data_IF_115040561214
#
_entry.id   IF_115040561214
#
_cell.length_a   1.000
_cell.length_b   1.000
_cell.length_c   1.000
_cell.angle_alpha   90.00
_cell.angle_beta   90.00
_cell.angle_gamma   90.00
#
_symmetry.space_group_name_H-M   'P 1'
#
loop_
_entity.id
_entity.type
_entity.pdbx_description
1 polymer ?
#
# COMPACT_ATOMS: atom_id res chain seq x y z
N UNK A 1 -18.79 -20.03 -50.66
CA UNK A 1 -18.90 -18.84 -51.54
C UNK A 1 -18.59 -17.54 -50.29
N UNK A 2 -17.00 -17.29 -50.63
CA UNK A 2 -16.09 -16.59 -49.72
C UNK A 2 -16.83 -14.83 -50.10
N UNK A 3 -16.11 -14.31 -49.58
CA UNK A 3 -15.66 -13.12 -49.73
C UNK A 3 -14.54 -12.10 -47.97
N UNK A 4 -13.61 -12.43 -48.53
CA UNK A 4 -12.18 -11.79 -47.73
C UNK A 4 -12.20 -10.20 -47.97
N UNK A 5 -12.26 -9.65 -47.05
CA UNK A 5 -12.18 -7.95 -47.53
C UNK A 5 -10.55 -7.46 -46.74
N UNK A 6 -10.29 -6.76 -47.60
CA UNK A 6 -8.51 -6.56 -47.38
C UNK A 6 -8.53 -5.28 -46.71
N UNK A 7 -7.28 -5.16 -46.29
CA UNK A 7 -6.44 -3.86 -45.76
C UNK A 7 -5.93 -3.40 -47.15
N UNK A 8 -6.24 -1.83 -46.59
CA UNK A 8 -5.71 -0.99 -47.70
C UNK A 8 -3.65 -0.21 -47.67
N UNK A 9 -3.24 -0.48 -48.25
CA UNK A 9 -2.24 -0.45 -49.00
C UNK A 9 -1.86 1.13 -48.99
N UNK A 10 0.12 1.46 -48.62
CA UNK A 10 0.34 2.78 -48.90
C UNK A 10 0.54 3.79 -50.32
N UNK A 11 0.69 5.09 -50.50
CA UNK A 11 1.14 5.46 -52.05
C UNK A 11 2.67 5.48 -51.45
N UNK A 12 3.42 5.51 -52.83
CA UNK A 12 4.86 5.87 -52.95
C UNK A 12 5.39 6.94 -52.94
N UNK A 13 6.76 6.47 -52.81
CA UNK A 13 8.03 7.97 -52.86
C UNK A 13 8.58 8.39 -53.79
N UNK A 14 9.27 8.98 -53.89
CA UNK A 14 10.41 9.29 -55.20
C UNK A 14 12.42 9.22 -54.68
N UNK A 15 12.67 8.03 -55.73
CA UNK A 15 13.58 8.29 -56.58
C UNK A 15 15.15 8.49 -55.68
N UNK A 16 15.88 7.40 -55.97
CA UNK A 16 17.46 7.97 -56.17
C UNK A 16 17.74 7.25 -57.57
N UNK A 17 19.07 7.70 -58.21
CA UNK A 17 19.70 7.08 -59.05
C UNK A 17 21.03 6.56 -58.32
N UNK A 18 21.54 5.36 -58.40
CA UNK A 18 22.51 4.40 -59.33
C UNK A 18 24.23 5.44 -59.24
N UNK A 19 24.72 4.25 -58.38
CA UNK A 19 26.26 3.70 -58.84
C UNK A 19 26.91 4.02 -60.72
N UNK A 20 28.09 4.05 -60.61
CA UNK A 20 29.20 2.62 -60.58
C UNK A 20 30.10 3.17 -59.77
N UNK A 21 30.48 1.65 -59.60
CA UNK A 21 32.10 1.37 -59.45
C UNK A 21 33.24 1.23 -60.32
N UNK A 22 34.11 1.20 -60.05
CA UNK A 22 36.06 0.54 -60.25
C UNK A 22 36.62 1.09 -61.85
N UNK A 23 38.15 1.23 -61.05
CA UNK A 23 39.76 0.59 -61.42
C UNK A 23 39.89 1.87 -62.64
N UNK A 24 41.49 2.27 -62.34
CA UNK A 24 42.57 3.29 -61.91
C UNK A 24 43.58 4.08 -62.44
N UNK A 25 43.61 5.08 -62.27
CA UNK A 25 45.09 5.74 -62.80
C UNK A 25 45.69 6.84 -62.10
N UNK A 26 47.04 6.43 -61.95
CA UNK A 26 48.09 6.85 -61.40
C UNK A 26 48.49 8.21 -62.17
N UNK A 27 49.51 9.52 -61.53
CA UNK A 27 50.55 10.09 -61.75
C UNK A 27 50.47 11.91 -60.93
N UNK A 28 51.63 11.36 -60.10
CA UNK A 28 52.53 12.30 -59.80
C UNK A 28 52.37 13.51 -59.64
N UNK A 29 53.00 14.39 -58.88
CA UNK A 29 53.58 15.87 -58.44
C UNK A 29 53.82 16.04 -56.98
N UNK A 30 53.87 16.55 -56.20
CA UNK A 30 55.56 16.77 -56.37
C UNK A 30 55.83 17.77 -54.71
N UNK A 31 56.55 16.90 -53.93
CA UNK A 31 57.37 17.11 -52.71
C UNK A 31 57.02 18.77 -51.99
N UNK A 32 57.34 18.91 -50.64
CA UNK A 32 58.18 19.44 -50.18
C UNK A 32 57.24 19.47 -48.56
N UNK A 33 58.29 18.50 -47.67
CA UNK A 33 58.87 18.49 -46.27
C UNK A 33 58.98 19.12 -45.35
N UNK A 34 58.67 19.38 -44.18
CA UNK A 34 58.71 19.71 -42.97
C UNK A 34 58.21 19.07 -42.18
N UNK A 35 59.08 18.18 -40.90
CA UNK A 35 58.76 17.87 -39.79
C UNK A 35 57.95 17.88 -38.60
N UNK A 36 57.48 17.05 -37.93
CA UNK A 36 57.45 16.35 -36.78
C UNK A 36 56.59 15.24 -36.50
N UNK A 37 57.72 14.18 -36.99
CA UNK A 37 57.17 12.52 -36.26
C UNK A 37 57.75 12.51 -34.95
N UNK A 38 56.44 12.51 -34.19
CA UNK A 38 56.49 11.80 -33.25
C UNK A 38 56.01 10.73 -33.23
N UNK A 39 56.47 9.47 -33.31
CA UNK A 39 56.60 7.94 -33.51
C UNK A 39 55.17 7.71 -33.18
N UNK A 40 54.68 7.00 -33.65
CA UNK A 40 53.15 6.08 -34.02
C UNK A 40 52.66 5.82 -32.33
N UNK A 41 53.98 5.00 -31.59
CA UNK A 41 53.03 4.47 -30.59
C UNK A 41 53.22 5.52 -28.94
N UNK A 42 53.87 6.88 -29.45
CA UNK A 42 53.85 8.07 -28.46
C UNK A 42 52.80 8.87 -28.87
N UNK A 43 51.91 8.98 -29.78
CA UNK A 43 50.95 9.62 -30.38
C UNK A 43 49.50 8.40 -30.02
N UNK A 44 49.59 7.25 -29.82
CA UNK A 44 49.07 5.82 -29.47
C UNK A 44 48.61 6.52 -27.66
N UNK A 45 49.79 6.31 -26.82
CA UNK A 45 49.90 6.78 -25.68
C UNK A 45 49.62 7.72 -25.05
N UNK A 46 49.66 9.08 -25.88
CA UNK A 46 48.97 10.72 -25.37
C UNK A 46 47.44 10.30 -25.99
N UNK A 47 47.09 9.66 -26.48
CA UNK A 47 45.77 9.60 -26.34
C UNK A 47 44.73 9.32 -25.55
N UNK A 48 45.52 8.22 -25.20
CA UNK A 48 45.17 6.51 -23.74
C UNK A 48 45.43 7.78 -22.80
N UNK A 49 46.27 8.60 -22.60
CA UNK A 49 46.18 9.46 -21.34
C UNK A 49 45.77 10.36 -21.41
N UNK A 50 45.11 11.14 -22.63
CA UNK A 50 44.47 11.79 -22.58
C UNK A 50 43.07 11.38 -22.29
N UNK A 51 42.89 10.94 -22.63
CA UNK A 51 41.33 10.18 -22.28
C UNK A 51 40.81 9.58 -21.03
N UNK A 52 42.00 9.07 -20.47
CA UNK A 52 41.80 8.49 -19.05
C UNK A 52 41.67 9.79 -18.11
N UNK A 53 42.24 10.73 -18.17
CA UNK A 53 42.45 12.17 -17.71
C UNK A 53 41.20 13.03 -17.74
N UNK A 54 40.63 12.21 -18.99
CA UNK A 54 39.58 13.38 -19.08
C UNK A 54 38.04 12.38 -18.61
N UNK A 55 38.58 11.09 -17.99
CA UNK A 55 37.60 10.36 -18.08
C UNK A 55 37.26 10.77 -15.99
N UNK A 56 38.54 11.09 -15.45
CA UNK A 56 38.65 11.40 -14.78
C UNK A 56 38.37 12.58 -13.72
N UNK A 57 38.59 13.79 -14.54
CA UNK A 57 38.07 14.64 -14.37
C UNK A 57 36.63 14.82 -14.66
N UNK A 58 35.90 14.40 -15.46
CA UNK A 58 34.60 13.85 -15.54
C UNK A 58 33.33 13.46 -14.39
N UNK A 59 34.18 12.46 -13.75
CA UNK A 59 34.09 11.34 -12.81
C UNK A 59 34.24 12.46 -11.62
N UNK A 60 35.20 13.09 -11.17
CA UNK A 60 35.08 14.14 -10.08
C UNK A 60 34.18 15.25 -10.23
N UNK A 61 33.96 15.70 -11.58
CA UNK A 61 33.16 16.87 -11.73
C UNK A 61 31.56 16.60 -11.61
N UNK A 62 31.22 15.05 -11.58
CA UNK A 62 30.05 14.63 -11.66
C UNK A 62 29.61 14.31 -10.20
N UNK A 63 30.65 14.13 -9.16
CA UNK A 63 30.54 13.94 -7.96
C UNK A 63 30.08 15.46 -7.41
N UNK A 64 30.98 16.41 -7.55
CA UNK A 64 30.44 17.95 -7.23
C UNK A 64 29.58 18.70 -7.73
N UNK A 65 29.32 18.19 -9.19
CA UNK A 65 28.50 19.40 -9.60
C UNK A 65 27.01 18.23 -9.85
N UNK A 66 26.58 17.38 -9.69
CA UNK A 66 25.38 16.45 -9.87
C UNK A 66 24.77 16.67 -11.07
N UNK A 67 25.66 16.26 -12.54
CA UNK A 67 25.07 17.08 -13.68
C UNK A 67 24.13 16.00 -14.46
N UNK A 68 23.57 16.19 -15.06
CA UNK A 68 22.20 15.29 -15.41
C UNK A 68 22.27 13.93 -16.41
N UNK A 69 23.48 13.82 -16.62
CA UNK A 69 24.04 12.44 -17.85
C UNK A 69 25.15 11.28 -16.62
N UNK A 70 24.86 11.64 -15.22
CA UNK A 70 25.74 11.02 -14.45
C UNK A 70 25.27 9.62 -13.83
N UNK A 71 26.00 8.25 -14.11
CA UNK A 71 25.40 6.91 -13.36
C UNK A 71 25.16 7.25 -12.07
N UNK A 72 23.89 7.44 -11.51
CA UNK A 72 23.23 7.07 -10.17
C UNK A 72 23.78 7.19 -8.65
N UNK A 73 25.29 8.03 -8.50
CA UNK A 73 25.63 7.77 -7.05
C UNK A 73 26.02 9.44 -6.78
N UNK A 74 24.98 10.40 -6.46
CA UNK A 74 25.63 11.79 -5.72
C UNK A 74 25.25 11.39 -4.14
N UNK A 75 26.46 11.28 -3.82
CA UNK A 75 26.46 12.09 -2.53
C UNK A 75 25.91 12.84 -1.96
N UNK A 76 24.63 13.02 -1.58
CA UNK A 76 23.71 14.32 -1.25
C UNK A 76 24.13 14.85 0.37
N UNK A 77 24.94 15.87 0.58
CA UNK A 77 25.16 16.04 2.42
C UNK A 77 24.12 16.53 3.08
N UNK A 78 22.74 17.05 2.11
CA UNK A 78 21.77 18.02 2.74
C UNK A 78 20.67 17.35 2.85
N UNK A 79 20.56 15.86 2.73
CA UNK A 79 19.31 15.03 3.21
C UNK A 79 19.75 14.80 4.78
N UNK A 80 19.08 16.25 5.62
CA UNK A 80 19.34 16.19 6.95
C UNK A 80 18.40 15.20 7.76
N UNK A 81 19.40 13.99 7.86
CA UNK A 81 19.03 12.57 8.55
C UNK A 81 18.84 13.48 10.02
N UNK A 82 17.71 13.58 10.42
CA UNK A 82 16.92 13.72 11.61
C UNK A 82 17.07 12.38 12.27
N UNK A 83 18.63 12.17 12.83
CA UNK A 83 18.29 11.27 13.95
C UNK A 83 16.92 11.13 14.83
N UNK A 84 16.09 10.28 14.74
CA UNK A 84 14.95 9.89 15.22
C UNK A 84 15.00 9.05 16.81
N UNK A 85 15.21 9.21 17.44
CA UNK A 85 15.52 8.64 18.97
C UNK A 85 14.60 7.03 18.44
N UNK A 86 15.80 6.14 18.03
CA UNK A 86 15.74 4.57 18.62
C UNK A 86 15.55 4.52 20.27
N UNK A 87 14.69 3.71 20.28
CA UNK A 87 14.35 2.20 20.49
C UNK A 87 13.10 2.39 21.89
N UNK A 88 12.39 1.26 22.06
CA UNK A 88 12.70 -0.35 21.94
C UNK A 88 11.89 -1.05 21.25
N UNK A 89 12.60 -1.82 20.66
CA UNK A 89 12.57 -3.35 19.75
C UNK A 89 11.56 -3.50 18.70
N UNK A 90 11.03 -4.78 18.30
CA UNK A 90 9.78 -5.39 18.06
C UNK A 90 9.03 -5.40 18.98
N UNK A 91 7.98 -5.30 18.98
CA UNK A 91 6.88 -4.97 20.38
C UNK A 91 6.23 -6.56 20.19
N UNK A 92 5.65 -6.83 21.27
CA UNK A 92 5.54 -8.34 21.27
C UNK A 92 3.87 -7.88 21.36
N UNK A 93 3.10 -8.21 20.28
CA UNK A 93 1.77 -8.56 19.97
C UNK A 93 1.20 -9.35 21.06
N UNK A 94 0.85 -8.99 21.95
CA UNK A 94 0.24 -9.76 22.90
C UNK A 94 -1.17 -10.63 22.48
N UNK A 95 -1.13 -12.25 22.54
CA UNK A 95 -2.55 -12.95 22.18
C UNK A 95 -2.68 -13.04 20.61
N UNK A 96 -1.39 -12.98 20.10
CA UNK A 96 -1.29 -13.26 18.58
C UNK A 96 -0.17 -14.33 18.51
N UNK A 97 -0.67 -15.14 17.66
CA UNK A 97 0.80 -16.36 17.67
C UNK A 97 0.60 -16.97 16.09
N UNK A 98 1.74 -17.40 15.94
CA UNK A 98 2.39 -17.73 14.62
C UNK A 98 1.55 -19.09 14.59
N UNK A 99 1.30 -19.45 13.02
CA UNK A 99 0.36 -21.07 13.11
C UNK A 99 1.11 -21.80 12.85
N UNK A 100 2.48 -21.64 11.97
CA UNK A 100 3.71 -22.65 12.05
C UNK A 100 4.36 -23.06 12.87
N UNK A 101 4.85 -22.04 13.68
CA UNK A 101 5.49 -22.48 15.08
C UNK A 101 5.56 -22.13 16.32
N UNK A 102 3.89 -21.57 16.62
CA UNK A 102 3.29 -21.32 17.82
C UNK A 102 3.75 -19.90 18.37
N UNK A 103 4.94 -19.19 18.04
CA UNK A 103 5.41 -17.92 18.47
C UNK A 103 4.34 -17.05 18.77
N UNK A 104 4.84 -16.06 19.50
CA UNK A 104 3.96 -14.60 19.72
C UNK A 104 4.25 -14.22 18.67
N UNK A 105 3.56 -13.54 17.64
CA UNK A 105 3.56 -12.18 17.34
C UNK A 105 4.49 -10.91 17.29
N UNK A 106 5.60 -11.24 16.89
CA UNK A 106 6.97 -9.98 16.69
C UNK A 106 6.77 -9.67 15.62
N UNK A 107 6.63 -7.89 15.79
CA UNK A 107 6.77 -6.74 15.14
C UNK A 107 7.41 -5.75 15.36
N UNK A 108 7.61 -4.76 14.62
CA UNK A 108 7.61 -3.26 14.76
C UNK A 108 6.22 -2.66 14.80
N UNK A 109 6.33 -1.66 15.55
CA UNK A 109 5.11 -0.74 14.84
C UNK A 109 4.82 0.22 13.29
N UNK A 110 4.03 0.28 13.17
CA UNK A 110 4.22 1.02 11.86
C UNK A 110 3.54 2.64 12.09
N UNK A 111 4.53 3.55 11.37
CA UNK A 111 4.19 5.09 11.99
C UNK A 111 2.63 5.50 10.97
N UNK A 112 2.49 5.19 9.83
CA UNK A 112 0.98 5.10 9.26
C UNK A 112 0.49 4.00 8.39
N UNK A 113 -1.15 3.80 9.27
CA UNK A 113 -1.49 3.34 8.75
C UNK A 113 -2.38 3.16 7.59
N UNK A 114 -2.79 2.70 6.68
CA UNK A 114 -4.02 2.66 6.03
C UNK A 114 -4.58 1.41 6.23
N UNK A 115 -6.30 1.51 6.65
CA UNK A 115 -6.90 0.85 6.72
C UNK A 115 -8.03 0.79 5.72
N UNK A 116 -8.05 -0.26 5.20
CA UNK A 116 -8.67 -0.09 3.37
C UNK A 116 -9.56 -1.44 3.54
N UNK A 117 -11.04 -1.06 3.86
CA UNK A 117 -12.18 -2.09 3.25
C UNK A 117 -12.76 -2.32 2.67
N UNK A 118 -13.42 -3.09 2.56
CA UNK A 118 -14.40 -3.49 1.06
C UNK A 118 -15.19 -3.02 1.00
N UNK A 119 -15.81 -1.70 1.32
CA UNK A 119 -16.85 -1.25 0.44
C UNK A 119 -17.38 -0.55 -0.41
N UNK A 120 -18.23 -0.66 -1.36
CA UNK A 120 -18.25 0.08 -2.69
C UNK A 120 -18.11 1.22 -3.19
N UNK A 121 -17.98 2.66 -1.47
CA UNK A 121 -17.27 3.49 -1.66
C UNK A 121 -16.21 3.78 -2.47
N UNK A 122 -15.22 2.72 -2.85
CA UNK A 122 -13.69 2.30 -2.92
C UNK A 122 -13.93 2.61 -4.51
N UNK A 123 -15.28 2.29 -5.17
CA UNK A 123 -15.17 2.52 -6.61
C UNK A 123 -14.97 4.07 -7.57
N UNK A 124 -13.83 3.95 -8.31
CA UNK A 124 -13.65 5.76 -8.98
C UNK A 124 -13.31 6.43 -8.07
N UNK A 125 -12.67 6.21 -6.76
CA UNK A 125 -11.48 7.03 -5.74
C UNK A 125 -10.72 7.35 -6.62
N UNK A 126 -9.97 6.40 -7.47
CA UNK A 126 -8.22 6.92 -7.68
C UNK A 126 -7.66 7.01 -6.63
N UNK A 127 -7.82 6.20 -4.89
CA UNK A 127 -6.56 6.77 -4.09
C UNK A 127 -5.61 5.47 -3.86
N UNK A 128 -5.68 4.73 -4.55
CA UNK A 128 -5.04 3.02 -4.67
C UNK A 128 -3.21 3.66 -4.46
N UNK A 129 -2.60 5.12 -5.02
CA UNK A 129 -1.16 5.45 -5.11
C UNK A 129 -1.18 6.03 -3.83
N UNK A 130 -2.30 6.68 -3.18
CA UNK A 130 -2.47 7.22 -1.62
C UNK A 130 -2.13 6.50 -0.82
N UNK A 131 -3.39 5.07 -0.96
CA UNK A 131 -3.22 3.73 0.02
C UNK A 131 -1.97 3.27 0.19
N UNK A 132 -1.24 3.26 -1.01
CA UNK A 132 0.31 2.18 -1.27
C UNK A 132 1.38 3.06 -0.22
N UNK A 133 1.15 3.99 -0.25
CA UNK A 133 2.07 5.26 0.49
C UNK A 133 2.07 5.14 1.42
N UNK A 134 1.34 4.56 2.50
CA UNK A 134 1.20 4.28 4.22
C UNK A 134 2.30 3.24 4.57
N UNK A 135 3.32 3.15 5.20
CA UNK A 135 4.01 2.24 5.40
C UNK A 135 3.42 0.88 5.67
N UNK A 136 2.37 0.80 6.46
CA UNK A 136 1.74 -0.48 6.59
C UNK A 136 -0.33 -0.49 6.40
N UNK A 137 -0.54 -1.28 5.06
CA UNK A 137 -1.99 -1.40 4.62
C UNK A 137 -2.47 -2.74 5.10
N UNK A 138 -3.52 -2.20 5.59
CA UNK A 138 -3.85 -3.37 6.17
C UNK A 138 -5.72 -3.53 5.36
N UNK A 139 -5.93 -5.05 5.18
CA UNK A 139 -6.91 -5.42 4.42
C UNK A 139 -7.99 -6.45 4.86
N UNK A 140 -8.75 -6.30 5.00
CA UNK A 140 -9.98 -7.56 5.18
C UNK A 140 -10.17 -8.39 4.52
N UNK A 141 -10.68 -10.03 5.00
CA UNK A 141 -10.96 -10.85 4.00
C UNK A 141 -10.32 -11.09 3.01
N UNK A 142 -11.71 -11.67 1.74
CA UNK A 142 -11.23 -11.94 0.47
C UNK A 142 -11.37 -10.50 -0.83
N UNK A 143 -11.21 -10.00 0.00
CA UNK A 143 -11.13 -8.10 -0.90
C UNK A 143 -10.01 -8.50 -1.89
N UNK A 144 -10.15 -8.19 -3.30
CA UNK A 144 -9.19 -8.41 -4.37
C UNK A 144 -8.40 -6.45 -4.33
N UNK A 145 -7.65 -6.61 -4.58
CA UNK A 145 -6.38 -5.60 -5.09
C UNK A 145 -6.80 -5.47 -6.57
N UNK A 146 -6.82 -6.96 -7.38
CA UNK A 146 -6.53 -7.06 -9.10
C UNK A 146 -7.50 -6.63 -9.68
N UNK A 147 -7.45 -5.77 -10.98
CA UNK A 147 -8.15 -5.21 -11.23
C UNK A 147 -9.05 -3.85 -10.54
N UNK A 148 -9.17 -3.24 -9.47
CA UNK A 148 -8.68 -2.40 -8.47
C UNK A 148 -8.05 -1.55 -8.39
N UNK A 149 -6.99 -1.50 -8.59
CA UNK A 149 -5.74 -1.05 -7.93
C UNK A 149 -5.56 0.32 -7.90
N UNK A 150 -6.31 0.93 -8.82
CA UNK A 150 -6.23 2.20 -9.66
C UNK A 150 -7.27 3.25 -7.83
N UNK A 151 -7.97 2.43 -7.50
CA UNK A 151 -8.67 2.70 -6.28
C UNK A 151 -8.82 2.26 -4.79
N UNK A 152 -8.36 1.17 -4.87
CA UNK A 152 -7.83 0.27 -3.39
C UNK A 152 -6.21 -0.17 -3.38
N UNK A 153 -5.61 0.61 -4.29
CA UNK A 153 -4.09 0.14 -4.26
C UNK A 153 -4.03 -1.48 -4.54
N UNK A 154 -1.98 -1.82 -4.43
CA UNK A 154 -1.67 -3.10 -4.76
C UNK A 154 -1.67 -3.46 -3.24
N UNK A 155 -0.62 -2.89 -2.51
CA UNK A 155 -0.08 -3.48 -1.55
C UNK A 155 -0.94 -3.76 -0.14
N UNK A 156 -0.38 -5.15 0.31
CA UNK A 156 -1.05 -5.51 1.50
C UNK A 156 0.15 -6.11 2.46
N UNK A 157 -0.03 -5.06 3.63
CA UNK A 157 1.01 -5.94 4.81
C UNK A 157 0.32 -6.46 5.68
N UNK A 158 -0.55 -6.58 6.30
CA UNK A 158 -1.60 -7.34 6.96
C UNK A 158 -2.80 -7.81 6.46
N UNK A 159 -3.68 -8.88 6.30
CA UNK A 159 -5.05 -8.73 6.13
C UNK A 159 -5.63 -9.67 7.19
N UNK A 160 -6.85 -8.90 7.68
CA UNK A 160 -7.62 -9.69 8.72
C UNK A 160 -8.34 -10.49 8.54
N UNK A 161 -8.69 -12.06 9.02
CA UNK A 161 -9.31 -12.70 8.08
C UNK A 161 -10.85 -12.98 8.82
N UNK A 162 -11.89 -13.27 8.42
CA UNK A 162 -12.86 -14.08 9.54
C UNK A 162 -12.43 -15.58 9.14
N UNK A 163 -12.88 -16.74 10.03
CA UNK A 163 -12.76 -17.92 9.97
C UNK A 163 -14.12 -18.33 8.88
N UNK A 164 -14.75 -17.54 8.59
CA UNK A 164 -16.06 -17.74 7.12
C UNK A 164 -15.25 -17.96 6.27
N UNK A 165 -14.27 -16.23 6.16
CA UNK A 165 -13.42 -16.17 4.87
C UNK A 165 -12.35 -17.02 4.47
N UNK A 166 -11.64 -17.82 5.06
CA UNK A 166 -10.51 -18.75 5.37
C UNK A 166 -10.68 -20.14 4.04
N UNK A 167 -11.90 -20.96 3.94
CA UNK A 167 -12.45 -21.21 2.87
C UNK A 167 -12.19 -20.63 1.47
N UNK A 168 -12.47 -19.21 1.41
CA UNK A 168 -12.49 -19.04 -0.03
C UNK A 168 -11.33 -18.26 -0.25
N UNK A 169 -10.36 -17.36 0.96
CA UNK A 169 -9.13 -17.39 0.69
C UNK A 169 -8.10 -19.00 -0.10
N UNK A 170 -8.49 -20.09 0.35
CA UNK A 170 -7.84 -21.14 0.38
C UNK A 170 -8.13 -21.52 -1.48
N UNK A 171 -9.06 -21.21 -2.07
CA UNK A 171 -9.98 -21.66 -2.88
C UNK A 171 -8.84 -20.88 -4.38
N UNK A 172 -8.17 -19.40 -3.85
CA UNK A 172 -7.91 -18.69 -4.84
C UNK A 172 -6.18 -18.51 -3.98
N UNK A 173 -5.44 -19.84 -3.96
CA UNK A 173 -4.34 -20.29 -3.01
C UNK A 173 -3.00 -19.16 -3.28
N UNK A 174 -2.98 -19.51 -4.97
CA UNK A 174 -1.82 -19.16 -5.63
C UNK A 174 -1.90 -17.42 -5.83
N UNK A 175 -3.19 -17.04 -5.80
CA UNK A 175 -2.96 -15.29 -5.62
C UNK A 175 -2.69 -14.79 -4.05
N UNK A 176 -3.33 -15.60 -2.75
CA UNK A 176 -2.88 -14.93 -1.64
C UNK A 176 -1.86 -15.61 -0.98
N UNK A 177 -1.74 -16.81 -1.00
CA UNK A 177 -0.62 -17.49 -0.65
C UNK A 177 0.98 -17.77 -1.16
N UNK A 178 0.55 -17.57 -2.97
CA UNK A 178 2.31 -16.87 -3.60
C UNK A 178 2.18 -16.14 -4.18
N UNK A 179 1.37 -15.54 -4.60
CA UNK A 179 1.84 -14.11 -5.54
C UNK A 179 1.63 -12.93 -4.07
N UNK A 180 0.70 -12.78 -3.44
CA UNK A 180 1.41 -12.24 -2.22
C UNK A 180 1.64 -12.84 -0.30
N UNK A 181 2.81 -13.55 -0.98
CA UNK A 181 3.14 -14.39 0.14
C UNK A 181 3.98 -13.13 1.53
N UNK A 182 3.77 -11.70 0.89
CA UNK A 182 4.65 -11.17 1.56
C UNK A 182 3.75 -10.53 2.82
N UNK A 183 2.11 -10.66 2.69
CA UNK A 183 1.34 -10.20 3.30
C UNK A 183 1.18 -11.29 4.74
N UNK A 184 1.21 -10.87 6.18
CA UNK A 184 0.87 -11.53 6.97
C UNK A 184 -0.96 -11.92 7.36
N UNK A 185 -1.17 -12.85 6.98
CA UNK A 185 -3.03 -13.14 7.50
C UNK A 185 -2.55 -13.52 9.17
N UNK A 186 -3.93 -12.62 9.89
CA UNK A 186 -4.61 -12.42 11.11
C UNK A 186 -5.80 -12.65 11.19
N UNK A 187 -6.03 -13.66 12.02
CA UNK A 187 -7.35 -14.56 12.07
C UNK A 187 -7.53 -14.51 13.28
N UNK A 188 -8.33 -13.65 13.34
CA UNK A 188 -8.96 -12.71 15.13
C UNK A 188 -9.94 -14.08 15.99
N UNK A 189 -10.60 -14.99 15.26
CA UNK A 189 -11.33 -15.72 16.45
C UNK A 189 -10.76 -16.81 17.06
N UNK A 190 -9.51 -17.18 16.74
CA UNK A 190 -8.85 -18.23 16.97
C UNK A 190 -8.07 -18.18 18.67
N UNK A 191 -8.31 -17.14 19.20
CA UNK A 191 -8.17 -17.30 21.13
C UNK A 191 -9.37 -16.51 21.75
N UNK A 192 -9.75 -17.46 23.28
CA UNK A 192 -10.63 -17.13 23.90
C UNK A 192 -10.53 -15.76 24.10
N UNK A 193 -8.92 -15.50 24.56
CA UNK A 193 -8.38 -14.64 25.15
C UNK A 193 -8.82 -12.69 24.27
N UNK A 194 -8.32 -13.29 22.89
CA UNK A 194 -8.81 -12.06 22.32
C UNK A 194 -10.29 -11.42 21.63
N UNK A 195 -10.98 -12.71 22.20
CA UNK A 195 -12.69 -13.21 21.61
C UNK A 195 -12.98 -11.95 23.37
N UNK A 196 -12.32 -12.09 24.31
CA UNK A 196 -12.85 -11.94 25.65
C UNK A 196 -12.62 -10.22 25.61
N UNK A 197 -11.01 -9.91 24.94
CA UNK A 197 -10.77 -8.78 25.90
C UNK A 197 -11.91 -7.89 24.25
N UNK A 198 -11.99 -8.03 22.82
CA UNK A 198 -13.13 -7.59 22.19
C UNK A 198 -14.57 -7.49 22.56
N UNK A 199 -15.07 -8.20 23.79
CA UNK A 199 -16.19 -8.47 24.14
C UNK A 199 -16.43 -7.73 24.76
N UNK A 200 -15.32 -7.61 26.27
CA UNK A 200 -15.34 -6.22 27.10
C UNK A 200 -14.89 -5.13 26.16
N UNK A 201 -14.37 -4.36 25.62
CA UNK A 201 -13.96 -3.44 24.63
C UNK A 201 -15.61 -3.14 24.11
N UNK A 202 -16.51 -3.82 23.69
CA UNK A 202 -17.61 -3.57 22.99
C UNK A 202 -18.41 -3.33 24.00
N UNK A 203 -18.67 -4.10 25.12
CA UNK A 203 -19.22 -3.75 26.47
C UNK A 203 -18.89 -2.06 27.19
N UNK A 204 -18.05 -2.02 27.08
CA UNK A 204 -17.22 -0.58 27.41
C UNK A 204 -18.07 0.48 26.91
N UNK A 205 -17.82 0.35 25.29
CA UNK A 205 -18.16 1.12 24.43
C UNK A 205 -19.51 1.29 24.25
N UNK A 206 -20.14 0.62 24.51
CA UNK A 206 -21.54 0.48 24.49
C UNK A 206 -22.92 0.10 25.16
N UNK A 207 -22.31 -0.52 26.74
CA UNK A 207 -22.92 -0.49 27.54
C UNK A 207 -23.77 -1.65 27.38
N UNK A 208 -23.53 -2.90 26.49
CA UNK A 208 -23.99 -3.76 25.95
C UNK A 208 -23.50 -4.57 26.19
N UNK A 209 -23.43 -6.04 26.75
CA UNK A 209 -22.64 -6.96 26.34
C UNK A 209 -22.83 -7.66 25.00
N UNK A 210 -22.41 -8.23 24.53
CA UNK A 210 -22.11 -8.52 23.24
C UNK A 210 -22.44 -10.05 23.17
N UNK A 211 -22.33 -11.06 24.06
CA UNK A 211 -22.94 -12.24 23.91
C UNK A 211 -24.68 -12.06 24.51
N UNK A 212 -24.60 -11.46 25.36
CA UNK A 212 -26.22 -11.03 25.92
C UNK A 212 -27.65 -10.85 24.82
N UNK A 213 -26.70 -9.48 24.12
CA UNK A 213 -27.26 -9.24 23.03
C UNK A 213 -27.47 -9.53 21.82
N UNK A 214 -26.90 -10.71 21.02
CA UNK A 214 -26.51 -11.46 20.43
C UNK A 214 -25.93 -11.10 19.31
N UNK A 215 -25.23 -9.59 19.30
CA UNK A 215 -24.36 -9.18 18.56
C UNK A 215 -22.57 -9.94 17.75
N UNK A 216 -22.42 -9.83 16.66
CA UNK A 216 -21.27 -10.30 16.50
C UNK A 216 -20.56 -9.26 15.80
N UNK A 217 -19.22 -9.46 16.15
CA UNK A 217 -18.21 -8.33 15.51
C UNK A 217 -17.84 -8.30 14.46
N UNK A 218 -17.86 -7.30 13.56
CA UNK A 218 -17.42 -7.16 12.19
C UNK A 218 -16.17 -8.04 12.04
N UNK A 219 -15.37 -7.81 10.85
CA UNK A 219 -13.97 -7.74 10.75
C UNK A 219 -13.60 -6.47 10.62
N UNK A 220 -14.13 -5.36 10.29
CA UNK A 220 -13.98 -3.93 10.32
C UNK A 220 -13.14 -3.63 11.68
N UNK A 221 -13.94 -4.16 12.50
CA UNK A 221 -14.04 -4.39 14.47
C UNK A 221 -12.78 -4.56 14.66
N UNK A 222 -12.78 -5.91 14.61
CA UNK A 222 -11.26 -6.27 14.76
C UNK A 222 -10.02 -5.91 13.58
N UNK A 223 -9.94 -4.96 12.50
CA UNK A 223 -9.04 -4.79 11.87
C UNK A 223 -8.64 -2.99 12.75
N UNK A 224 -9.74 -2.38 13.06
CA UNK A 224 -9.78 -1.58 14.14
C UNK A 224 -9.09 -1.37 15.43
N UNK A 225 -9.36 -3.15 16.09
CA UNK A 225 -8.47 -3.27 17.35
C UNK A 225 -7.12 -3.41 17.21
N UNK A 226 -6.44 -3.76 15.97
CA UNK A 226 -5.62 -4.42 15.47
C UNK A 226 -4.61 -3.07 15.26
N UNK A 227 -5.12 -2.19 14.56
CA UNK A 227 -4.85 -1.01 14.35
C UNK A 227 -4.33 -0.13 15.22
N UNK A 228 -5.63 -0.03 16.43
CA UNK A 228 -5.05 0.82 17.32
C UNK A 228 -3.58 0.42 18.68
N UNK A 229 -3.85 -0.97 17.86
CA UNK A 229 -2.36 -1.40 19.07
C UNK A 229 -0.81 -1.03 17.99
N UNK A 230 -0.86 -1.30 16.69
CA UNK A 230 -0.25 -1.74 15.30
C UNK A 230 0.94 -0.25 15.23
N UNK A 231 -0.58 0.82 15.13
CA UNK A 231 -0.09 2.29 14.38
C UNK A 231 -0.09 3.62 15.22
N UNK A 232 1.12 4.17 15.13
CA UNK A 232 0.69 5.68 15.47
C UNK A 232 -0.39 6.54 15.17
N UNK A 233 -0.44 6.64 12.91
CA UNK A 233 -1.56 7.27 13.19
C UNK A 233 -2.03 6.17 12.30
N UNK A 234 -3.67 6.49 11.84
CA UNK A 234 -4.61 5.30 11.18
C UNK A 234 -4.83 6.43 10.04
N UNK A 235 -5.16 5.89 8.96
CA UNK A 235 -6.08 6.35 7.87
C UNK A 235 -7.07 5.45 7.42
N UNK A 236 -8.40 5.81 7.30
CA UNK A 236 -9.33 4.52 6.88
C UNK A 236 -10.04 5.52 5.79
N UNK A 237 -10.07 4.07 4.60
CA UNK A 237 -10.62 4.21 3.52
C UNK A 237 -11.74 3.12 3.57
N UNK A 238 -13.03 3.97 2.35
CA UNK A 238 -14.47 2.70 2.41
C UNK A 238 -15.03 2.68 3.38
N UNK A 239 -14.88 3.53 4.45
CA UNK A 239 -15.67 3.58 5.84
C UNK A 239 -16.77 4.63 6.02
N UNK A 240 -18.31 4.76 5.53
CA UNK A 240 -19.06 5.54 5.95
C UNK A 240 -19.32 5.88 7.39
N UNK A 241 -19.86 7.02 7.91
CA UNK A 241 -20.18 7.20 8.90
C UNK A 241 -21.24 6.37 9.29
N UNK A 242 -21.42 6.32 11.03
CA UNK A 242 -22.78 5.69 11.51
C UNK A 242 -24.14 6.65 11.20
N UNK A 243 -24.02 8.60 10.54
CA UNK A 243 -25.08 8.87 10.34
C UNK A 243 -25.51 8.48 8.61
N UNK A 244 -24.33 8.20 7.55
CA UNK A 244 -24.43 8.11 6.58
C UNK A 244 -25.29 7.86 5.99
N UNK A 245 -26.26 6.13 5.75
CA UNK A 245 -27.30 6.01 5.75
C UNK A 245 -28.59 6.18 6.31
N UNK A 246 -28.90 7.43 7.03
CA UNK A 246 -30.03 7.73 7.71
C UNK A 246 -30.01 9.71 6.92
N UNK A 247 -29.22 9.54 6.34
CA UNK A 247 -29.09 11.11 5.49
C UNK A 247 -30.32 11.05 3.79
N UNK A 248 -30.30 12.03 3.90
CA UNK A 248 -31.33 12.17 2.72
C UNK A 248 -30.72 12.01 1.09
N UNK A 249 -29.72 12.24 1.10
CA UNK A 249 -29.18 12.29 -0.09
C UNK A 249 -27.38 11.92 -0.42
N UNK A 250 -27.66 10.16 -0.16
CA UNK A 250 -26.55 9.34 -0.09
C UNK A 250 -26.35 8.74 -1.56
N UNK A 251 -25.25 8.93 -2.10
CA UNK A 251 -25.53 7.84 -3.37
C UNK A 251 -25.48 5.93 -2.91
N UNK A 252 -26.27 5.20 -4.45
CA UNK A 252 -26.24 4.37 -3.47
C UNK A 252 -24.96 3.45 -4.46
N UNK A 253 -24.36 2.76 -3.38
CA UNK A 253 -23.33 2.07 -3.94
C UNK A 253 -23.00 0.60 -3.43
N UNK A 254 -22.62 -0.46 -3.98
CA UNK A 254 -22.46 -1.79 -3.76
C UNK A 254 -22.14 -1.80 -2.32
N UNK A 255 -22.39 -3.08 -1.59
CA UNK A 255 -21.90 -3.38 -0.44
C UNK A 255 -20.35 -3.72 -0.44
N UNK A 256 -20.07 -4.27 -1.22
CA UNK A 256 -18.46 -4.49 -2.25
C UNK A 256 -18.15 -4.00 -3.28
N UNK A 257 -16.77 -3.30 -2.94
CA UNK A 257 -15.86 -2.88 -4.26
C UNK A 257 -15.87 -3.69 -5.57
N UNK A 258 -16.13 -5.43 -5.20
CA UNK A 258 -15.72 -5.99 -5.69
C UNK A 258 -16.62 -7.04 -6.77
N UNK A 259 -18.12 -6.95 -5.70
CA UNK A 259 -18.79 -7.61 -6.25
C UNK A 259 -19.94 -6.96 -7.20
N UNK A 260 -20.64 -7.50 -8.15
CA UNK A 260 -21.41 -7.53 -9.29
C UNK A 260 -22.82 -6.91 -8.89
N UNK A 261 -22.63 -5.93 -8.35
CA UNK A 261 -24.33 -4.82 -8.02
C UNK A 261 -25.41 -5.55 -7.23
N UNK A 262 -25.13 -6.82 -6.21
CA UNK A 262 -26.66 -7.68 -6.02
C UNK A 262 -27.08 -6.64 -4.79
N UNK A 263 -25.92 -6.35 -3.87
CA UNK A 263 -26.20 -5.83 -2.17
C UNK A 263 -26.24 -4.51 -1.98
N UNK A 264 -26.92 -3.40 -1.96
CA UNK A 264 -26.74 -1.74 -1.52
C UNK A 264 -26.00 -1.87 0.20
N UNK A 265 -24.52 -0.72 0.23
CA UNK A 265 -24.38 -0.88 1.20
C UNK A 265 -25.09 -0.50 2.18
N UNK A 266 -26.30 0.54 2.06
CA UNK A 266 -26.89 0.95 3.73
C UNK A 266 -27.74 0.14 4.01
N UNK A 267 -28.35 -0.40 2.76
CA UNK A 267 -29.45 -1.66 2.52
C UNK A 267 -28.85 -2.70 3.89
N UNK A 268 -27.83 -2.97 3.50
CA UNK A 268 -26.75 -4.50 4.28
C UNK A 268 -26.95 -3.65 5.66
N UNK A 269 -26.20 -2.54 5.77
CA UNK A 269 -25.90 -2.17 7.27
C UNK A 269 -27.43 -1.81 7.94
N UNK A 270 -27.88 -1.30 7.33
CA UNK A 270 -29.41 -1.12 8.29
C UNK A 270 -30.73 -2.66 8.12
N UNK A 271 -30.12 -3.56 7.59
CA UNK A 271 -30.47 -4.94 7.61
C UNK A 271 -29.78 -5.79 9.08
N UNK A 272 -28.54 -5.78 9.00
CA UNK A 272 -27.69 -5.99 9.89
C UNK A 272 -27.72 -5.46 10.79
N UNK A 273 -27.99 -3.85 11.39
CA UNK A 273 -28.30 -3.13 12.66
C UNK A 273 -29.45 -3.65 13.20
N UNK A 274 -30.48 -3.60 12.80
CA UNK A 274 -31.96 -3.78 12.73
C UNK A 274 -32.35 -5.42 13.33
N UNK A 275 -31.36 -6.42 12.77
CA UNK A 275 -31.94 -7.71 13.31
C UNK A 275 -31.86 -8.09 14.69
N UNK A 276 -32.51 -8.80 15.39
CA UNK A 276 -32.54 -8.85 16.75
C UNK A 276 -31.78 -9.54 17.25
N UNK A 277 -31.26 -10.70 16.56
CA UNK A 277 -29.83 -11.68 17.30
C UNK A 277 -29.08 -11.98 16.05
N UNK A 278 -27.55 -11.96 16.30
CA UNK A 278 -26.97 -13.32 14.89
C UNK A 278 -26.55 -12.26 13.99
N UNK A 279 -26.28 -11.14 13.75
CA UNK A 279 -25.89 -9.97 12.85
C UNK A 279 -25.27 -8.97 13.86
N UNK A 280 -24.05 -8.74 12.55
CA UNK A 280 -23.24 -7.77 12.74
C UNK A 280 -24.17 -6.01 13.50
N UNK A 281 -22.83 -5.24 14.28
CA UNK A 281 -24.17 -3.88 14.78
C UNK A 281 -22.84 -2.84 13.94
N UNK A 282 -23.03 -2.60 12.70
CA UNK A 282 -22.45 -2.34 11.79
C UNK A 282 -22.73 -0.62 12.21
N UNK A 283 -23.91 0.10 12.15
CA UNK A 283 -23.81 1.08 12.23
C UNK A 283 -23.08 1.70 14.07
N UNK A 284 -23.83 0.71 14.94
CA UNK A 284 -23.31 0.62 16.08
C UNK A 284 -21.49 0.84 16.29
N UNK A 285 -20.59 0.52 15.50
CA UNK A 285 -19.37 -0.13 15.74
C UNK A 285 -18.83 1.22 14.88
N UNK A 286 -19.03 1.61 13.92
CA UNK A 286 -18.63 3.31 13.22
C UNK A 286 -19.35 4.10 14.29
N UNK A 287 -20.15 4.16 15.08
CA UNK A 287 -20.33 5.25 16.23
C UNK A 287 -19.40 5.34 17.51
N UNK A 288 -18.74 3.86 17.46
CA UNK A 288 -17.73 3.31 18.70
C UNK A 288 -16.38 4.24 17.78
N UNK A 289 -16.24 4.20 16.74
CA UNK A 289 -15.00 4.57 15.96
C UNK A 289 -14.53 5.62 15.49
N UNK A 290 -15.95 6.12 15.36
CA UNK A 290 -16.11 8.27 15.63
C UNK A 290 -15.59 8.76 17.24
N UNK A 291 -15.68 8.16 18.10
CA UNK A 291 -15.53 8.64 19.13
C UNK A 291 -13.84 8.38 19.78
N UNK A 292 -13.29 7.19 19.07
CA UNK A 292 -12.15 6.48 18.93
C UNK A 292 -11.39 8.19 18.09
N UNK A 293 -11.69 8.32 17.13
CA UNK A 293 -11.09 9.27 16.27
C UNK A 293 -11.30 10.68 16.89
N UNK A 294 -11.97 10.85 17.91
CA UNK A 294 -12.14 12.34 19.15
C UNK A 294 -11.12 11.97 19.41
N UNK A 295 -10.34 10.68 20.17
CA UNK A 295 -9.34 10.58 20.95
C UNK A 295 -7.66 10.15 20.50
N UNK A 296 -7.84 9.74 19.50
CA UNK A 296 -6.68 8.96 19.05
C UNK A 296 -6.40 9.59 17.37
N UNK A 297 -5.37 9.45 16.74
CA UNK A 297 -5.06 9.94 15.53
C UNK A 297 -5.50 8.80 14.25
N UNK A 298 -6.24 9.25 14.08
CA UNK A 298 -7.30 8.27 13.31
C UNK A 298 -8.54 9.29 12.45
N UNK A 299 -7.79 9.20 11.01
CA UNK A 299 -8.46 10.12 9.79
C UNK A 299 -9.42 9.09 9.33
N UNK A 300 -10.54 9.27 9.39
CA UNK A 300 -11.69 8.56 7.75
C UNK A 300 -11.52 9.46 6.34
N UNK A 301 -10.45 9.20 5.92
CA UNK A 301 -10.37 10.07 4.56
C UNK A 301 -11.49 9.84 3.30
N UNK A 302 -12.23 8.42 3.43
CA UNK A 302 -12.67 8.58 2.34
C UNK A 302 -13.83 7.41 2.15
N UNK A 303 -15.42 7.81 2.33
CA UNK A 303 -15.52 9.10 2.28
C UNK A 303 -15.44 9.93 3.75
N UNK A 304 -14.84 11.27 3.56
CA UNK A 304 -14.56 11.98 4.70
C UNK A 304 -15.58 12.29 5.63
N UNK A 305 -14.88 11.78 6.92
CA UNK A 305 -15.92 11.69 7.94
C UNK A 305 -16.23 13.47 8.39
N UNK A 306 -17.38 13.96 9.00
CA UNK A 306 -17.15 15.53 9.75
C UNK A 306 -16.09 15.54 11.28
N UNK A 307 -16.42 14.51 11.61
CA UNK A 307 -15.55 14.16 13.14
C UNK A 307 -13.77 13.65 12.90
N UNK A 308 -13.19 14.50 12.85
CA UNK A 308 -11.62 14.34 12.76
C UNK A 308 -10.71 14.46 13.84
N UNK A 309 -9.77 14.11 14.26
CA UNK A 309 -8.95 14.57 15.26
C UNK A 309 -8.76 15.66 14.74
N UNK A 310 -8.20 16.50 15.74
CA UNK A 310 -7.73 17.89 15.86
C UNK A 310 -6.63 18.00 16.52
N UNK A 311 -5.28 18.66 16.74
CA UNK A 311 -4.14 18.54 17.59
C UNK A 311 -4.46 19.32 18.36
N UNK A 312 -5.40 19.67 18.70
CA UNK A 312 -6.11 21.00 19.51
C UNK A 312 -5.76 20.56 21.14
N UNK A 313 -5.74 19.73 21.30
CA UNK A 313 -5.43 18.56 22.73
C UNK A 313 -4.95 17.44 23.00
N UNK A 314 -4.11 17.76 21.92
CA UNK A 314 -2.66 16.57 22.05
C UNK A 314 -2.14 16.59 23.69
N UNK A 315 -2.69 16.31 24.84
CA UNK A 315 -2.01 16.17 26.12
C UNK A 315 -2.86 14.48 26.36
N UNK A 316 -2.53 13.51 25.89
CA UNK A 316 -3.31 12.12 26.36
C UNK A 316 -1.65 10.97 25.85
N UNK A 317 -1.31 11.16 27.47
CA UNK A 317 -0.58 10.00 27.34
C UNK A 317 -1.51 8.80 27.20
N UNK A 318 -0.52 7.86 26.45
CA UNK A 318 -0.90 6.36 25.98
C UNK A 318 -1.23 5.69 27.48
N UNK A 319 -2.55 5.02 27.58
CA UNK A 319 -2.53 4.08 28.96
C UNK A 319 -2.12 2.84 27.92
N UNK A 320 -0.82 2.64 28.35
CA UNK A 320 -0.38 1.19 27.83
C UNK A 320 -1.19 0.56 28.79
N UNK A 321 -2.02 -0.46 27.50
CA UNK A 321 -2.62 -1.71 28.11
C UNK A 321 -1.30 -2.10 29.07
N UNK A 322 -1.92 -2.48 30.32
CA UNK A 322 -1.43 -3.07 30.84
C UNK A 322 -1.29 -4.71 30.70
N UNK A 323 0.50 -5.33 30.30
CA UNK A 323 0.14 -7.19 30.28
C UNK A 323 -1.03 -7.57 31.40
N UNK A 324 -2.42 -7.48 31.62
CA UNK A 324 -2.91 -8.61 32.61
C UNK A 324 -2.36 -9.51 32.99
N UNK A 325 -1.52 -9.47 33.97
CA UNK A 325 -1.08 -10.66 34.91
C UNK A 325 -2.00 -11.94 35.13
N UNK A 326 -1.85 -12.89 34.68
CA UNK A 326 -3.01 -14.13 35.03
C UNK A 326 -3.24 -13.90 36.59
N UNK A 327 -4.43 -13.05 37.19
CA UNK A 327 -4.38 -13.80 38.58
C UNK A 327 -4.94 -15.18 38.46
N UNK A 328 -3.99 -16.12 39.04
CA UNK A 328 -4.13 -17.59 39.39
C UNK A 328 -4.96 -17.97 40.64
N UNK A 329 -6.25 -17.55 40.36
CA UNK A 329 -7.08 -18.76 41.08
C UNK A 329 -7.50 -19.69 41.12
#
# INVERSE_FOLDING_TARGET
MGSSRRIPACPPGPWLPSLPSLIPGGSSHGLLSGSDSMKAPCRLLLIVLCSVGFSAVYILLCYWACLPFCPAFCLDPHLSIKSRPTVPGPLHFSGYSSVPDGKPLVRELCRSCAVVSSSGQMLGSGLGAEIDSAECVLRMNQAPTVGFEADVGQRSTLRVISHTSVPLLLRNYSHYFQQARDTLYVVYTFTERMMAYCDQVFQDETGKNRRQSGSFLSTGWFTMILALELCEEIVVYGMVSDSYCREEHHPSVPYHYFEKGRLDECQMYLAHERAPRSAHRFITEKAVFSRWAKKRPIVFAHPSWRTQWSHRHSTITRPLLQPHSAKNT
#
